data_IF_147511225637
#
_entry.id   IF_147511225637
#
_cell.length_a   1.000
_cell.length_b   1.000
_cell.length_c   1.000
_cell.angle_alpha   90.00
_cell.angle_beta   90.00
_cell.angle_gamma   90.00
#
_symmetry.space_group_name_H-M   'P 1'
#
loop_
_entity.id
_entity.type
_entity.pdbx_description
1 polymer ?
#
# COMPACT_ATOMS: atom_id res chain seq x y z
N UNK A 1 -4.13 -39.57 -4.38
CA UNK A 1 -4.00 -38.98 -3.00
C UNK A 1 -4.52 -37.51 -2.64
N UNK A 2 -5.41 -36.88 -2.07
CA UNK A 2 -6.88 -36.10 -2.49
C UNK A 2 -5.80 -35.12 -1.88
N UNK A 3 -5.30 -34.22 -2.65
CA UNK A 3 -4.55 -32.96 -2.13
C UNK A 3 -5.82 -32.02 -1.22
N UNK A 4 -6.01 -31.88 0.06
CA UNK A 4 -7.31 -31.23 0.69
C UNK A 4 -6.58 -30.02 0.79
N UNK A 5 -7.33 -28.89 0.53
CA UNK A 5 -7.20 -27.11 0.37
C UNK A 5 -7.89 -27.02 1.99
N UNK A 6 -6.99 -26.22 2.52
CA UNK A 6 -7.41 -25.50 4.03
C UNK A 6 -8.01 -24.42 3.65
N UNK A 7 -8.34 -23.91 4.10
CA UNK A 7 -9.18 -22.21 4.42
C UNK A 7 -8.08 -21.34 4.53
N UNK A 8 -7.99 -20.64 4.20
CA UNK A 8 -6.95 -19.16 3.26
C UNK A 8 -6.19 -19.88 2.82
N UNK A 9 -5.32 -21.12 2.70
CA UNK A 9 -4.13 -21.67 1.58
C UNK A 9 -4.18 -20.63 0.63
N UNK A 10 -4.97 -20.02 -0.19
CA UNK A 10 -4.81 -19.08 -1.07
C UNK A 10 -4.27 -17.40 -0.60
N UNK A 11 -4.65 -17.42 0.35
CA UNK A 11 -3.74 -16.28 1.02
C UNK A 11 -2.38 -16.36 1.77
N UNK A 12 -2.09 -17.53 2.03
CA UNK A 12 -0.96 -18.24 2.36
C UNK A 12 -0.15 -17.82 1.10
N UNK A 13 -0.35 -18.76 0.11
CA UNK A 13 -0.05 -18.74 -1.42
C UNK A 13 0.46 -17.70 -2.32
N UNK A 14 -0.18 -16.77 -1.80
CA UNK A 14 -0.29 -15.21 -1.91
C UNK A 14 1.13 -14.54 -1.40
N UNK A 15 0.87 -14.66 0.02
CA UNK A 15 2.26 -14.20 1.10
C UNK A 15 3.33 -14.19 0.53
N UNK A 16 3.61 -15.75 0.20
CA UNK A 16 4.53 -15.87 -0.47
C UNK A 16 4.99 -15.76 -1.55
N UNK A 17 4.23 -14.94 -2.75
CA UNK A 17 4.82 -14.56 -4.09
C UNK A 17 4.64 -12.71 -4.22
N UNK A 18 4.54 -12.37 -2.94
CA UNK A 18 3.91 -10.65 -2.89
C UNK A 18 5.35 -10.33 -3.04
N UNK A 19 5.69 -9.05 -4.08
CA UNK A 19 6.75 -8.71 -4.49
C UNK A 19 6.85 -7.65 -3.50
N UNK A 20 8.48 -7.69 -3.67
CA UNK A 20 8.94 -6.21 -2.47
C UNK A 20 9.45 -5.24 -3.39
N UNK A 21 9.15 -3.79 -2.73
CA UNK A 21 9.17 -2.67 -3.14
C UNK A 21 10.76 -2.86 -4.41
N UNK A 22 10.24 -2.11 -5.45
CA UNK A 22 11.31 -2.58 -6.64
C UNK A 22 12.43 -1.15 -6.80
N UNK A 23 13.53 -1.57 -5.98
CA UNK A 23 14.84 -0.77 -5.39
C UNK A 23 15.86 0.18 -6.72
N UNK A 24 15.34 -0.60 -7.58
CA UNK A 24 15.89 0.04 -8.91
C UNK A 24 14.81 1.10 -9.55
N UNK A 25 13.94 0.87 -9.49
CA UNK A 25 12.94 2.15 -9.88
C UNK A 25 13.28 3.51 -8.50
N UNK A 26 13.43 3.28 -7.32
CA UNK A 26 14.07 4.00 -6.30
C UNK A 26 14.99 4.97 -6.96
N UNK A 27 16.26 3.85 -7.55
CA UNK A 27 17.47 4.39 -7.95
C UNK A 27 17.34 5.43 -9.25
N UNK A 28 16.01 4.82 -10.26
CA UNK A 28 16.05 6.11 -11.19
C UNK A 28 15.15 7.09 -11.25
N UNK A 29 14.75 7.53 -9.76
CA UNK A 29 13.84 8.44 -9.65
C UNK A 29 15.14 9.11 -9.09
N UNK A 30 15.92 8.41 -8.18
CA UNK A 30 16.89 9.77 -7.37
C UNK A 30 17.89 9.84 -8.65
N UNK A 31 17.88 9.45 -9.54
CA UNK A 31 18.67 9.95 -10.41
C UNK A 31 18.13 11.01 -11.22
N UNK A 32 17.14 11.11 -11.88
CA UNK A 32 16.62 11.59 -12.65
C UNK A 32 16.05 13.28 -11.56
N UNK A 33 16.15 13.10 -10.05
CA UNK A 33 15.30 13.96 -8.76
C UNK A 33 17.17 15.21 -9.14
N UNK A 34 18.21 14.71 -8.89
CA UNK A 34 19.45 15.09 -9.05
C UNK A 34 19.66 16.17 -10.27
N UNK A 35 18.72 16.00 -11.53
CA UNK A 35 19.22 16.62 -12.56
C UNK A 35 17.89 17.64 -12.66
N UNK A 36 16.68 17.75 -11.80
CA UNK A 36 15.97 18.57 -12.15
C UNK A 36 16.64 20.00 -11.20
N UNK A 37 15.60 21.28 -11.86
CA UNK A 37 16.38 22.49 -11.65
C UNK A 37 15.80 22.91 -10.36
N UNK A 38 16.09 22.03 -8.92
CA UNK A 38 15.85 22.67 -7.63
C UNK A 38 17.12 22.21 -6.66
N UNK A 39 17.01 23.12 -5.69
CA UNK A 39 18.10 22.41 -4.63
C UNK A 39 18.10 20.90 -4.41
N UNK A 40 18.89 20.42 -3.92
CA UNK A 40 18.53 18.53 -3.48
C UNK A 40 17.71 18.81 -2.40
N UNK A 41 16.77 17.75 -2.08
CA UNK A 41 15.62 18.01 -1.01
C UNK A 41 14.69 19.09 -0.67
N UNK A 42 14.33 20.23 -1.93
CA UNK A 42 14.02 21.54 -1.56
C UNK A 42 12.23 20.74 -1.43
N UNK A 43 12.26 19.68 -2.13
CA UNK A 43 10.54 19.36 -1.67
C UNK A 43 10.35 18.22 -1.07
N UNK A 44 11.45 18.18 -0.24
CA UNK A 44 11.15 17.54 1.52
C UNK A 44 10.53 16.12 0.71
N UNK A 45 9.40 15.93 1.69
CA UNK A 45 8.56 14.46 1.42
C UNK A 45 8.13 14.17 0.56
N UNK A 46 7.66 15.22 -0.20
CA UNK A 46 7.46 14.69 -1.83
C UNK A 46 8.03 14.37 -2.30
N UNK A 47 9.37 13.87 -2.16
CA UNK A 47 10.88 13.32 -3.01
C UNK A 47 10.81 12.03 -2.38
N UNK A 48 10.59 11.89 -0.94
CA UNK A 48 10.18 10.23 -0.08
C UNK A 48 9.24 9.81 -1.12
N UNK A 49 7.90 10.46 -1.18
CA UNK A 49 6.60 9.93 -1.53
C UNK A 49 6.41 9.39 -3.30
N UNK A 50 7.34 10.49 -4.18
CA UNK A 50 7.52 9.61 -4.98
C UNK A 50 8.20 8.34 -5.39
N UNK A 51 9.45 8.65 -4.75
CA UNK A 51 10.29 7.28 -4.56
C UNK A 51 9.43 5.90 -4.26
N UNK A 52 8.38 6.26 -2.73
CA UNK A 52 7.90 5.20 -2.33
C UNK A 52 6.75 4.74 -3.18
N UNK A 53 6.37 5.11 -3.78
CA UNK A 53 5.68 5.06 -5.31
C UNK A 53 5.88 4.15 -6.40
N UNK A 54 7.02 4.74 -6.36
CA UNK A 54 7.91 4.08 -7.29
C UNK A 54 8.09 2.98 -7.33
N UNK A 55 8.66 2.43 -6.19
CA UNK A 55 8.77 1.18 -5.80
C UNK A 55 8.03 0.16 -5.76
N UNK A 56 6.49 0.69 -5.34
CA UNK A 56 5.78 -0.12 -5.19
C UNK A 56 4.68 -0.37 -6.93
N UNK A 57 5.29 0.61 -7.65
CA UNK A 57 4.96 0.40 -8.81
C UNK A 57 5.86 -0.55 -9.86
N UNK A 58 7.08 -0.56 -9.32
CA UNK A 58 8.07 -0.88 -10.07
C UNK A 58 8.03 -0.12 -10.99
N UNK A 59 8.30 1.31 -11.27
CA UNK A 59 7.73 2.25 -11.99
C UNK A 59 8.43 3.67 -12.08
N UNK A 60 9.68 3.74 -12.38
CA UNK A 60 10.44 5.25 -12.22
C UNK A 60 9.84 6.71 -12.24
N UNK A 61 8.98 6.63 -13.11
CA UNK A 61 7.82 7.81 -13.89
C UNK A 61 6.98 7.05 -12.86
N UNK A 62 6.52 7.15 -11.71
CA UNK A 62 5.13 6.56 -10.84
C UNK A 62 4.01 7.80 -11.28
N UNK A 63 2.82 7.24 -11.69
CA UNK A 63 1.59 7.90 -11.54
C UNK A 63 0.44 7.12 -10.99
N UNK A 64 -0.88 7.68 -10.97
CA UNK A 64 -1.90 8.27 -10.04
C UNK A 64 -3.23 8.09 -11.14
N UNK A 65 -3.58 6.88 -11.68
CA UNK A 65 -4.78 7.35 -12.56
C UNK A 65 -6.26 7.04 -12.32
N UNK A 66 -6.15 6.32 -11.35
CA UNK A 66 -7.26 5.36 -10.93
C UNK A 66 -7.36 5.59 -9.05
N UNK A 67 -7.10 6.09 -8.46
CA UNK A 67 -7.25 6.17 -6.75
C UNK A 67 -8.56 5.24 -6.70
N UNK A 68 -8.77 4.64 -5.44
CA UNK A 68 -9.96 3.58 -4.42
C UNK A 68 -9.26 3.97 -3.65
N UNK A 69 -11.06 4.04 -2.94
CA UNK A 69 -11.18 4.13 -1.62
C UNK A 69 -11.71 2.78 -1.17
N UNK A 70 -11.36 1.66 -0.42
CA UNK A 70 -12.15 0.66 0.03
C UNK A 70 -12.28 0.78 1.37
N UNK A 71 -13.95 0.85 2.10
CA UNK A 71 -14.40 1.23 2.75
C UNK A 71 -14.83 -0.56 3.55
N UNK A 72 -14.54 -0.53 4.39
CA UNK A 72 -14.92 -2.07 5.54
C UNK A 72 -15.20 -1.75 6.40
N UNK A 73 -16.65 -1.74 6.55
CA UNK A 73 -17.91 -1.61 7.48
C UNK A 73 -18.37 -3.23 8.14
N UNK A 74 -18.02 -3.16 9.04
CA UNK A 74 -18.61 -4.15 9.75
C UNK A 74 -19.22 -3.97 11.50
N UNK A 75 -20.22 -4.96 11.97
CA UNK A 75 -20.29 -5.04 13.10
C UNK A 75 -19.98 -5.42 14.44
N UNK A 76 -19.43 -4.96 15.44
CA UNK A 76 -19.08 -5.99 16.67
C UNK A 76 -19.90 -6.07 17.77
N UNK A 77 -19.72 -7.63 18.12
CA UNK A 77 -20.89 -7.96 19.49
C UNK A 77 -20.49 -7.35 21.06
N UNK A 78 -19.25 -7.05 21.01
CA UNK A 78 -18.93 -5.95 22.12
C UNK A 78 -19.73 -5.06 22.10
N UNK A 79 -20.34 -4.18 21.35
CA UNK A 79 -20.71 -3.34 21.63
C UNK A 79 -22.12 -3.31 22.68
N UNK A 80 -22.37 -4.59 23.14
CA UNK A 80 -23.70 -4.60 24.07
C UNK A 80 -22.85 -4.71 24.98
N UNK A 81 -21.99 -4.01 25.58
CA UNK A 81 -21.12 -4.15 27.10
C UNK A 81 -20.90 -2.84 27.06
N UNK A 82 -21.58 -1.76 26.12
CA UNK A 82 -21.73 -0.29 26.51
C UNK A 82 -20.53 0.39 25.75
N UNK A 83 -19.83 0.05 25.42
CA UNK A 83 -18.16 -0.03 25.22
C UNK A 83 -18.20 1.41 23.64
N UNK A 84 -19.86 1.56 23.10
CA UNK A 84 -19.89 2.84 22.44
C UNK A 84 -20.87 4.07 23.05
N UNK A 85 -20.34 4.95 22.51
CA UNK A 85 -21.21 5.97 22.34
C UNK A 85 -22.33 6.33 21.49
N UNK A 86 -22.69 5.41 20.62
CA UNK A 86 -23.47 5.12 19.25
C UNK A 86 -24.18 3.67 19.74
N UNK A 87 -25.79 3.95 18.76
CA UNK A 87 -25.90 2.81 18.86
C UNK A 87 -25.52 1.68 18.06
N UNK A 88 -25.60 0.26 17.66
CA UNK A 88 -25.48 -0.45 17.01
C UNK A 88 -25.80 -0.70 15.55
N UNK A 89 -26.77 -0.12 15.15
CA UNK A 89 -27.53 0.09 13.91
C UNK A 89 -26.65 1.29 12.94
N UNK A 90 -26.15 1.76 13.72
CA UNK A 90 -25.58 2.86 12.96
C UNK A 90 -24.56 2.73 11.73
#
# INVERSE_FOLDING_TARGET
MSNQIKPFDDIRAMLETFPNAAQAAVEEVRARDRQLTKPAGALGRLEELVEWLAAWQNRATPHIDRPMVAIFAGNHGVVDQGVSAFPAIV
#
